data_IF_591491145746
#
_entry.id   IF_591491145746
#
_cell.length_a   1.000
_cell.length_b   1.000
_cell.length_c   1.000
_cell.angle_alpha   90.00
_cell.angle_beta   90.00
_cell.angle_gamma   90.00
#
_symmetry.space_group_name_H-M   'P 1'
#
loop_
_entity.id
_entity.type
_entity.pdbx_description
1 polymer ?
#
# COMPACT_ATOMS: atom_id res chain seq x y z
N UNK A 1 -18.82 22.32 14.10
CA UNK A 1 -17.84 23.42 14.39
C UNK A 1 -17.70 24.64 13.37
N UNK A 2 -18.22 23.88 11.71
CA UNK A 2 -18.25 24.62 10.45
C UNK A 2 -16.78 24.65 10.23
N UNK A 3 -15.56 24.04 10.40
CA UNK A 3 -14.19 24.03 10.18
C UNK A 3 -14.18 22.51 9.22
N UNK A 4 -13.53 23.04 8.37
CA UNK A 4 -12.91 21.42 7.07
C UNK A 4 -11.95 21.14 7.69
N UNK A 5 -11.99 19.87 7.97
CA UNK A 5 -10.75 18.55 8.39
C UNK A 5 -10.15 17.88 6.89
N UNK A 6 -9.11 17.97 6.67
CA UNK A 6 -8.75 17.42 5.25
C UNK A 6 -7.31 16.25 5.77
N UNK A 7 -7.36 15.14 5.53
CA UNK A 7 -6.24 14.37 5.23
C UNK A 7 -5.38 13.88 3.93
N UNK A 8 -4.76 14.40 3.49
CA UNK A 8 -3.89 14.08 2.69
C UNK A 8 -3.13 12.79 2.40
N UNK A 9 -3.40 12.32 1.48
CA UNK A 9 -2.77 11.17 1.04
C UNK A 9 -1.46 11.82 -0.01
N UNK A 10 -0.39 12.01 0.11
CA UNK A 10 0.60 12.49 -0.91
C UNK A 10 0.97 11.56 -1.91
N UNK A 11 0.90 10.08 -2.06
CA UNK A 11 0.66 9.16 -3.22
C UNK A 11 -0.36 9.86 -4.41
N UNK A 12 -1.40 10.13 -4.14
CA UNK A 12 -2.35 9.97 -4.43
C UNK A 12 -1.94 11.60 -6.20
N UNK A 13 -0.80 12.45 -5.81
CA UNK A 13 -0.13 13.02 -6.57
C UNK A 13 0.81 12.88 -6.98
N UNK A 14 0.90 11.60 -7.22
CA UNK A 14 2.04 10.77 -8.07
C UNK A 14 1.44 10.56 -9.22
N UNK A 15 2.36 10.73 -10.24
CA UNK A 15 1.81 10.36 -11.52
C UNK A 15 1.61 9.04 -11.79
N UNK A 16 2.84 8.12 -11.59
CA UNK A 16 2.38 6.86 -12.02
C UNK A 16 0.72 6.17 -10.76
N UNK A 17 0.81 6.77 -9.34
CA UNK A 17 -0.35 5.97 -8.90
C UNK A 17 -1.64 6.49 -9.38
N UNK A 18 -1.94 7.65 -10.38
CA UNK A 18 -2.73 8.22 -11.21
C UNK A 18 -2.71 7.24 -11.96
N UNK A 19 -1.98 6.47 -12.62
CA UNK A 19 -1.69 5.71 -13.47
C UNK A 19 -2.60 4.42 -13.70
N UNK A 20 -2.34 4.00 -12.24
CA UNK A 20 -2.98 2.57 -11.92
C UNK A 20 -4.16 2.65 -11.56
N UNK A 21 -4.75 4.14 -11.21
CA UNK A 21 -6.07 4.03 -11.45
C UNK A 21 -6.96 4.11 -12.51
N UNK A 22 -6.07 5.00 -13.56
CA UNK A 22 -6.46 5.08 -14.90
C UNK A 22 -6.57 3.87 -15.56
N UNK A 23 -5.39 2.49 -15.32
CA UNK A 23 -5.76 1.79 -15.93
C UNK A 23 -6.92 0.24 -15.31
N UNK A 24 -7.04 0.37 -14.17
CA UNK A 24 -8.17 -0.21 -13.53
C UNK A 24 -9.44 0.96 -14.14
N UNK A 25 -9.86 1.94 -13.65
CA UNK A 25 -10.72 2.75 -14.39
C UNK A 25 -10.89 2.55 -15.95
N UNK A 26 -9.94 2.03 -16.74
CA UNK A 26 -10.24 1.87 -18.31
C UNK A 26 -11.11 0.60 -19.05
N UNK A 27 -11.15 0.33 -17.51
CA UNK A 27 -11.59 -1.60 -17.94
C UNK A 27 -10.68 -2.50 -18.44
N UNK A 28 -9.01 -2.32 -18.68
CA UNK A 28 -8.28 -3.15 -19.14
C UNK A 28 -8.13 -4.55 -18.42
N UNK A 29 -8.21 -4.23 -17.12
CA UNK A 29 -8.25 -5.53 -16.32
C UNK A 29 -9.94 -6.37 -16.44
N UNK A 30 -10.65 -5.79 -16.76
CA UNK A 30 -11.99 -6.39 -16.82
C UNK A 30 -12.41 -6.08 -15.34
N UNK A 31 -13.29 -7.18 -15.03
CA UNK A 31 -13.77 -7.09 -13.66
C UNK A 31 -12.63 -7.78 -12.81
N UNK A 32 -12.17 -6.88 -11.81
CA UNK A 32 -11.54 -7.45 -10.20
C UNK A 32 -12.12 -8.41 -9.56
N UNK A 33 -10.96 -8.93 -8.93
CA UNK A 33 -11.57 -10.06 -8.22
C UNK A 33 -10.59 -10.53 -6.75
N UNK A 34 -9.36 -10.26 -7.36
CA UNK A 34 -8.05 -10.48 -6.12
C UNK A 34 -7.57 -9.14 -6.43
N UNK A 35 -7.23 -8.35 -5.28
CA UNK A 35 -5.56 -8.10 -4.91
C UNK A 35 -4.88 -8.27 -3.64
N UNK A 36 -3.63 -8.27 -4.23
CA UNK A 36 -3.10 -8.70 -3.15
C UNK A 36 -1.57 -7.21 -3.22
N UNK A 37 -1.85 -6.37 -1.78
CA UNK A 37 -0.82 -5.31 -1.27
C UNK A 37 -0.26 -5.60 -0.22
N UNK A 38 0.98 -4.19 0.06
CA UNK A 38 1.16 -4.59 0.85
C UNK A 38 2.43 -3.86 1.03
N UNK A 39 3.41 -3.86 1.78
CA UNK A 39 4.89 -3.43 1.81
C UNK A 39 5.94 -4.12 2.85
N UNK A 40 6.87 -3.53 3.30
CA UNK A 40 7.48 -3.64 4.76
C UNK A 40 9.28 -3.27 4.36
N UNK A 41 9.64 -3.24 6.00
CA UNK A 41 11.00 -3.11 5.46
C UNK A 41 11.89 -3.69 7.07
N UNK A 42 12.68 -3.89 6.39
CA UNK A 42 13.62 -5.24 6.78
C UNK A 42 14.34 -5.11 8.26
N UNK A 43 14.52 -3.79 8.37
CA UNK A 43 14.36 -3.02 9.47
C UNK A 43 14.00 -1.42 9.84
N UNK A 44 13.27 -1.05 10.49
CA UNK A 44 13.15 0.42 10.40
C UNK A 44 11.48 0.65 11.42
N UNK A 45 11.84 0.08 12.37
CA UNK A 45 10.64 0.70 13.47
C UNK A 45 11.67 2.31 13.69
N UNK A 46 10.14 2.78 13.73
CA UNK A 46 10.06 4.32 14.05
C UNK A 46 10.34 4.40 15.40
N UNK A 47 11.20 5.27 15.83
CA UNK A 47 10.88 5.52 17.27
C UNK A 47 9.97 6.75 17.61
N UNK A 48 10.16 6.93 19.09
CA UNK A 48 9.46 7.96 19.58
C UNK A 48 7.81 7.63 19.91
N UNK A 49 7.08 9.00 19.36
CA UNK A 49 5.94 8.46 19.83
C UNK A 49 4.80 7.47 18.88
N UNK A 50 5.69 7.05 18.04
CA UNK A 50 4.85 5.74 16.97
C UNK A 50 4.80 4.49 17.49
N UNK A 51 5.62 4.48 18.71
CA UNK A 51 5.71 3.37 18.92
C UNK A 51 4.26 2.59 20.08
N UNK A 52 4.24 3.48 20.77
CA UNK A 52 3.18 3.24 22.05
C UNK A 52 2.01 3.74 21.65
N UNK A 53 0.72 2.86 22.21
CA UNK A 53 -0.29 2.60 21.62
C UNK A 53 -0.92 3.96 22.05
N UNK A 54 -0.78 5.00 23.14
CA UNK A 54 -1.26 5.42 23.59
C UNK A 54 -1.55 6.92 23.01
N UNK A 55 -0.20 6.95 21.83
CA UNK A 55 0.09 8.13 21.15
C UNK A 55 0.11 7.87 20.05
N UNK A 56 0.27 6.91 19.25
CA UNK A 56 0.37 6.63 17.69
C UNK A 56 -1.18 5.89 17.26
N UNK A 57 -1.72 4.77 18.57
CA UNK A 57 -3.24 3.96 18.62
C UNK A 57 -2.42 3.16 17.91
N UNK A 58 -1.79 2.49 16.90
CA UNK A 58 -1.58 1.56 16.22
C UNK A 58 0.14 1.41 15.21
N UNK A 59 0.47 0.87 14.87
CA UNK A 59 1.46 0.60 14.51
C UNK A 59 2.00 1.09 12.58
N UNK A 60 2.69 -0.25 12.73
CA UNK A 60 3.21 -0.42 10.96
C UNK A 60 1.26 -0.20 9.82
N UNK A 61 0.53 -1.10 10.40
CA UNK A 61 -0.69 -0.60 9.76
C UNK A 61 -1.05 0.37 9.51
N UNK A 62 -0.85 1.37 10.70
CA UNK A 62 -1.61 3.18 10.24
C UNK A 62 -0.28 3.89 9.62
N UNK A 63 1.21 3.78 10.11
CA UNK A 63 1.83 4.46 9.50
C UNK A 63 2.21 4.59 7.74
N UNK A 64 2.49 3.14 7.76
CA UNK A 64 2.51 2.97 6.31
C UNK A 64 1.93 2.11 5.45
N UNK A 65 0.99 1.46 6.33
CA UNK A 65 -0.07 0.08 5.65
C UNK A 65 -0.95 1.18 5.01
N UNK A 66 -1.08 2.39 5.45
CA UNK A 66 -2.22 3.20 5.22
C UNK A 66 -2.06 3.86 3.80
N UNK A 67 -0.83 4.03 3.12
CA UNK A 67 -0.31 3.84 1.94
C UNK A 67 -0.61 3.15 0.61
N UNK A 68 -0.32 1.85 0.95
CA UNK A 68 -0.82 0.71 0.07
C UNK A 68 -1.95 0.20 0.05
N UNK A 69 -2.84 0.60 0.99
CA UNK A 69 -4.45 0.28 1.02
C UNK A 69 -4.58 1.24 0.34
N UNK A 70 -4.88 2.87 0.83
CA UNK A 70 -5.40 3.84 -0.40
C UNK A 70 -4.82 3.77 -1.78
N UNK A 71 -3.67 3.01 -1.98
CA UNK A 71 -3.40 3.28 -3.35
C UNK A 71 -4.14 2.46 -4.44
N UNK A 72 -4.59 0.85 -3.73
CA UNK A 72 -5.66 0.04 -4.58
C UNK A 72 -7.00 0.12 -4.03
N UNK A 73 -7.14 0.65 -3.10
CA UNK A 73 -8.86 0.99 -2.58
C UNK A 73 -9.26 2.44 -3.41
N UNK A 74 -8.25 3.08 -3.65
CA UNK A 74 -8.72 4.41 -4.53
C UNK A 74 -8.71 4.21 -6.01
N UNK A 75 -8.16 3.03 -6.62
CA UNK A 75 -7.91 2.51 -7.84
C UNK A 75 -9.41 1.96 -8.15
N UNK A 76 -10.19 1.05 -7.26
CA UNK A 76 -10.83 0.55 -7.28
C UNK A 76 -12.20 0.82 -7.07
N UNK A 77 -12.18 2.42 -6.39
CA UNK A 77 -13.49 2.66 -5.72
C UNK A 77 -13.93 2.75 -4.89
N UNK A 78 -13.01 2.09 -3.91
CA UNK A 78 -13.30 2.24 -2.23
C UNK A 78 -14.76 1.62 -1.71
N UNK A 79 -14.81 0.14 -2.52
CA UNK A 79 -15.49 -0.97 -2.41
C UNK A 79 -16.09 -0.99 -0.84
N UNK A 80 -17.17 -1.36 -0.59
CA UNK A 80 -17.41 -1.10 1.08
C UNK A 80 -16.50 -2.75 1.43
N UNK A 81 -16.38 -2.79 2.84
CA UNK A 81 -15.99 -3.90 3.73
C UNK A 81 -16.67 -4.74 3.70
N UNK A 82 -16.92 -6.04 3.93
CA UNK A 82 -18.00 -7.16 4.74
C UNK A 82 -17.08 -7.68 5.64
N UNK A 83 -16.19 -8.23 5.51
CA UNK A 83 -15.67 -9.02 6.67
C UNK A 83 -13.88 -9.18 6.90
N UNK A 84 -13.66 -9.17 7.52
CA UNK A 84 -12.01 -8.80 7.88
C UNK A 84 -11.48 -9.97 8.45
N UNK A 85 -10.21 -10.88 8.29
CA UNK A 85 -9.84 -11.95 9.33
C UNK A 85 -8.46 -11.13 9.38
N UNK A 86 -7.79 -10.90 10.58
CA UNK A 86 -6.44 -10.27 10.71
C UNK A 86 -5.61 -11.17 11.83
N UNK A 87 -4.07 -10.61 11.63
CA UNK A 87 -3.05 -11.12 12.84
C UNK A 87 -2.24 -9.85 12.60
N UNK A 88 -1.73 -9.70 13.49
CA UNK A 88 -0.96 -8.30 13.84
C UNK A 88 0.49 -9.12 15.44
N UNK A 89 1.35 -8.74 15.15
CA UNK A 89 2.68 -9.31 16.01
C UNK A 89 3.25 -8.21 16.24
N UNK A 90 4.20 -8.10 17.26
CA UNK A 90 4.68 -7.37 17.70
C UNK A 90 6.33 -7.70 18.09
N UNK A 91 6.97 -8.84 17.71
CA UNK A 91 7.98 -9.23 18.08
C UNK A 91 9.31 -8.85 17.69
N UNK A 92 9.71 -8.04 16.95
CA UNK A 92 11.04 -7.46 16.49
C UNK A 92 10.91 -5.97 17.46
N UNK A 93 9.67 -5.30 17.35
CA UNK A 93 9.82 -4.39 18.21
C UNK A 93 9.52 -4.48 19.82
N UNK A 94 9.52 -5.46 20.24
CA UNK A 94 9.62 -5.78 22.16
C UNK A 94 10.84 -6.81 22.11
N UNK A 95 11.57 -7.02 20.61
CA UNK A 95 12.83 -7.46 20.79
C UNK A 95 14.42 -6.60 21.41
N UNK A 96 14.72 -7.05 22.82
CA UNK A 96 15.63 -5.94 23.31
C UNK A 96 17.39 -6.07 22.85
N UNK A 97 17.65 -7.17 22.29
CA UNK A 97 18.86 -7.07 21.61
C UNK A 97 18.63 -6.30 19.88
N UNK A 98 17.31 -6.29 19.63
CA UNK A 98 17.51 -5.29 18.28
C UNK A 98 17.14 -3.94 18.55
N UNK A 99 16.12 -3.68 19.72
CA UNK A 99 15.74 -2.71 20.15
C UNK A 99 16.09 -2.17 21.87
N UNK A 100 17.24 -1.97 22.27
CA UNK A 100 17.75 -2.33 23.19
C UNK A 100 16.89 -1.13 24.60
N UNK A 101 16.32 0.30 23.95
CA UNK A 101 15.22 0.92 24.69
C UNK A 101 14.03 0.85 24.22
N UNK A 102 13.74 1.01 23.45
CA UNK A 102 12.34 0.94 22.28
C UNK A 102 11.80 0.02 22.88
N UNK A 103 12.44 -1.08 23.25
CA UNK A 103 11.37 -2.47 23.20
C UNK A 103 11.01 -2.45 24.41
N UNK A 104 11.75 -1.66 25.26
CA UNK A 104 10.58 -1.60 27.25
C UNK A 104 9.22 -0.58 26.95
N UNK A 105 9.25 -0.22 25.89
CA UNK A 105 7.87 0.89 25.61
C UNK A 105 6.92 0.30 24.53
N UNK A 106 7.47 -0.96 23.74
CA UNK A 106 7.02 -0.85 22.44
C UNK A 106 5.40 -1.20 22.72
N UNK A 107 4.26 -1.41 22.40
CA UNK A 107 2.77 -1.89 22.39
C UNK A 107 2.63 -1.80 21.48
N UNK A 108 2.69 -1.68 20.33
CA UNK A 108 1.61 -1.52 18.94
C UNK A 108 1.97 -2.37 17.93
N UNK A 109 1.65 -2.47 16.68
CA UNK A 109 2.08 -3.70 16.11
C UNK A 109 3.27 -3.48 15.06
N UNK A 110 3.98 -4.41 14.76
CA UNK A 110 5.45 -4.14 13.84
C UNK A 110 5.21 -4.88 12.56
N UNK A 111 3.93 -5.86 12.47
CA UNK A 111 3.42 -6.22 11.47
C UNK A 111 2.13 -6.44 11.66
N UNK A 112 1.55 -6.47 10.34
CA UNK A 112 0.13 -7.19 10.06
C UNK A 112 0.08 -7.04 8.99
N UNK A 113 -1.05 -8.09 8.87
CA UNK A 113 -1.73 -9.14 7.58
C UNK A 113 -3.47 -9.34 7.64
N UNK A 114 -3.74 -8.90 6.79
CA UNK A 114 -5.33 -8.80 6.56
C UNK A 114 -5.56 -9.62 5.55
N UNK A 115 -7.14 -10.52 5.66
CA UNK A 115 -7.43 -11.23 3.90
C UNK A 115 -9.13 -10.76 4.47
N UNK A 116 -9.56 -9.55 3.29
CA UNK A 116 -10.52 -8.59 3.34
C UNK A 116 -11.35 -9.07 2.11
N UNK A 117 -13.06 -9.71 2.77
CA UNK A 117 -13.94 -9.53 1.24
C UNK A 117 -14.52 -8.16 1.37
N UNK A 118 -14.29 -7.62 0.02
CA UNK A 118 -14.76 -6.16 -0.32
C UNK A 118 -16.23 -6.79 -1.24
N UNK A 119 -17.38 -5.79 -1.26
CA UNK A 119 -18.47 -5.94 -1.50
C UNK A 119 -18.14 -6.00 -3.52
N UNK A 120 -18.42 -6.33 -4.06
CA UNK A 120 -18.36 -7.07 -5.61
C UNK A 120 -17.46 -8.01 -5.70
N UNK A 121 -17.47 -8.95 -4.72
CA UNK A 121 -16.99 -9.98 -4.38
C UNK A 121 -15.59 -9.87 -4.59
N UNK A 122 -14.87 -8.93 -4.53
CA UNK A 122 -13.42 -8.61 -4.16
C UNK A 122 -12.70 -9.47 -2.90
N UNK A 123 -11.39 -9.47 -3.32
CA UNK A 123 -10.42 -10.17 -1.87
C UNK A 123 -9.59 -9.03 -2.44
N UNK A 124 -9.17 -8.92 -1.20
CA UNK A 124 -8.07 -7.80 -1.08
C UNK A 124 -7.16 -8.71 0.11
N UNK A 125 -6.36 -9.45 -0.07
CA UNK A 125 -4.77 -10.12 1.17
C UNK A 125 -3.93 -8.54 0.74
N UNK A 126 -3.66 -8.23 2.47
CA UNK A 126 -3.05 -7.12 2.92
C UNK A 126 -1.85 -7.66 3.66
N UNK A 127 -0.81 -7.14 3.50
CA UNK A 127 0.73 -7.34 4.54
C UNK A 127 1.34 -5.84 4.67
N UNK A 128 1.61 -5.56 5.61
CA UNK A 128 2.49 -4.73 6.12
C UNK A 128 3.41 -4.84 7.29
N UNK A 129 4.72 -4.48 7.42
CA UNK A 129 5.89 -4.56 9.00
C UNK A 129 6.62 -3.53 8.38
N UNK A 130 6.83 -3.26 9.66
CA UNK A 130 8.31 -2.46 9.75
C UNK A 130 9.64 -2.78 9.95
N UNK A 131 9.36 -4.25 10.42
CA UNK A 131 10.81 -5.20 10.70
C UNK A 131 10.09 -6.41 10.27
N UNK A 132 10.96 -7.11 9.02
CA UNK A 132 10.96 -8.21 8.58
C UNK A 132 12.37 -8.45 8.42
N UNK A 133 11.94 -9.93 7.79
CA UNK A 133 13.53 -10.84 7.37
C UNK A 133 13.71 -10.53 6.21
N UNK A 134 12.56 -9.94 5.42
CA UNK A 134 12.63 -9.98 3.69
C UNK A 134 12.72 -8.13 3.68
N UNK A 135 13.10 -7.82 2.12
CA UNK A 135 13.04 -6.49 1.90
C UNK A 135 11.92 -6.11 1.29
N UNK A 136 11.04 -6.85 1.08
CA UNK A 136 9.68 -6.16 1.14
C UNK A 136 8.21 -7.46 1.39
N UNK A 137 7.28 -7.40 1.72
CA UNK A 137 6.28 -8.35 1.76
C UNK A 137 5.92 -8.70 0.57
N UNK A 138 6.19 -8.34 -0.46
CA UNK A 138 5.79 -8.12 -1.83
C UNK A 138 5.58 -7.34 -2.86
N UNK A 139 5.17 -7.94 -4.14
CA UNK A 139 4.37 -6.90 -5.12
C UNK A 139 2.94 -6.59 -4.82
N UNK A 140 2.85 -5.47 -5.71
CA UNK A 140 0.93 -5.25 -5.66
C UNK A 140 0.65 -5.55 -6.63
N UNK A 141 -0.52 -6.46 -6.71
CA UNK A 141 -1.06 -7.61 -7.79
C UNK A 141 -2.76 -6.73 -8.06
N UNK A 142 -2.96 -6.53 -8.97
CA UNK A 142 -4.35 -6.14 -9.47
C UNK A 142 -5.12 -7.44 -10.34
N UNK A 143 -5.76 -7.83 -9.96
CA UNK A 143 -6.13 -9.01 -10.84
C UNK A 143 -7.56 -8.95 -11.85
N UNK A 144 -7.87 -8.95 -12.74
CA UNK A 144 -8.84 -8.75 -12.90
C UNK A 144 -9.21 -9.90 -14.12
N UNK A 145 -10.30 -10.48 -14.34
CA UNK A 145 -10.98 -11.35 -15.67
C UNK A 145 -10.37 -11.25 -17.20
N UNK A 146 -10.09 -9.82 -17.08
CA UNK A 146 -9.33 -10.04 -19.02
C UNK A 146 -7.78 -9.44 -18.64
N UNK A 147 -7.20 -9.48 -17.71
CA UNK A 147 -5.28 -9.27 -17.58
C UNK A 147 -5.29 -8.80 -15.99
N UNK A 148 -4.26 -8.93 -15.55
CA UNK A 148 -3.52 -8.69 -14.55
C UNK A 148 -2.84 -7.55 -14.51
N UNK A 149 -2.76 -6.48 -13.11
CA UNK A 149 -1.36 -5.59 -13.28
C UNK A 149 -0.58 -6.29 -12.34
N UNK A 150 0.45 -6.20 -12.40
CA UNK A 150 1.67 -6.08 -10.93
C UNK A 150 2.40 -4.74 -11.07
N UNK A 151 2.34 -4.58 -9.54
CA UNK A 151 2.99 -3.18 -9.39
C UNK A 151 4.45 -3.23 -8.52
N UNK A 152 5.52 -3.35 -8.80
CA UNK A 152 6.64 -3.71 -8.06
C UNK A 152 6.66 -3.07 -7.08
N UNK A 153 6.90 -3.58 -5.50
CA UNK A 153 6.93 -2.90 -4.84
C UNK A 153 8.55 -2.48 -4.60
N UNK A 154 8.35 -1.26 -3.16
CA UNK A 154 10.15 -0.77 -2.86
C UNK A 154 10.09 -1.04 -1.31
N UNK A 155 11.71 -0.87 -0.77
CA UNK A 155 11.39 -1.87 0.27
C UNK A 155 11.11 -1.00 1.42
N UNK A 156 10.75 0.53 1.48
CA UNK A 156 10.21 1.08 1.94
C UNK A 156 9.21 1.26 1.46
N UNK A 157 7.68 1.41 1.45
CA UNK A 157 6.76 2.07 0.50
C UNK A 157 6.54 3.22 1.14
N UNK A 158 6.95 4.61 0.36
CA UNK A 158 7.01 5.82 0.11
C UNK A 158 5.97 6.19 -0.57
N UNK A 159 5.10 5.44 -1.00
CA UNK A 159 4.41 6.77 -2.03
C UNK A 159 4.42 6.69 -4.04
N UNK A 160 5.60 5.37 -4.02
CA UNK A 160 6.32 5.32 -5.57
C UNK A 160 6.01 3.86 -5.76
N UNK A 161 5.99 3.60 -7.16
CA UNK A 161 6.52 2.94 -7.69
C UNK A 161 7.82 1.89 -7.39
N UNK A 162 8.18 0.86 -7.52
CA UNK A 162 9.20 0.13 -7.29
C UNK A 162 10.17 0.20 -8.93
N UNK A 163 9.36 0.48 -9.85
CA UNK A 163 10.41 -0.27 -11.46
C UNK A 163 8.72 0.14 -12.03
N UNK A 164 8.78 -0.10 -13.39
CA UNK A 164 7.66 -0.36 -14.47
C UNK A 164 6.49 -1.25 -13.98
N UNK A 165 5.89 -0.89 -14.24
CA UNK A 165 4.16 -2.10 -14.05
C UNK A 165 4.33 -2.78 -15.24
N UNK A 166 3.57 -3.85 -14.88
CA UNK A 166 3.56 -4.90 -15.97
C UNK A 166 2.06 -5.42 -16.18
N UNK A 167 1.62 -5.60 -17.21
CA UNK A 167 0.06 -5.82 -17.70
C UNK A 167 0.19 -7.22 -18.48
N UNK A 168 -0.57 -8.28 -17.89
CA UNK A 168 -0.17 -9.67 -18.08
C UNK A 168 -1.71 -9.85 -18.74
N UNK A 169 -2.15 -10.47 -19.70
CA UNK A 169 -3.11 -10.49 -20.53
C UNK A 169 -2.92 -11.74 -22.26
N UNK A 170 -4.08 -11.99 -22.29
CA UNK A 170 -3.81 -12.95 -23.58
C UNK A 170 -4.23 -12.16 -24.77
N UNK A 171 -3.50 -12.21 -26.20
CA UNK A 171 -3.72 -11.62 -27.34
C UNK A 171 -3.95 -12.60 -28.45
N UNK A 172 -5.11 -12.34 -29.25
CA UNK A 172 -4.91 -13.41 -29.76
C UNK A 172 -4.89 -15.36 -29.59
N UNK A 173 -5.17 -15.81 -28.25
CA UNK A 173 -5.34 -17.04 -27.57
C UNK A 173 -3.94 -16.93 -27.10
N UNK A 174 -2.96 -16.08 -27.38
CA UNK A 174 -1.57 -16.26 -26.92
C UNK A 174 -1.10 -15.09 -25.12
N UNK A 175 -0.72 -15.78 -24.22
CA UNK A 175 -0.49 -15.11 -23.25
C UNK A 175 0.81 -14.07 -23.31
N UNK A 176 0.39 -12.97 -23.35
CA UNK A 176 1.57 -11.46 -23.25
C UNK A 176 1.74 -11.17 -22.09
N UNK A 177 2.66 -10.59 -21.86
CA UNK A 177 3.41 -9.06 -20.96
C UNK A 177 4.06 -8.35 -21.54
N UNK A 178 3.04 -6.94 -20.93
CA UNK A 178 3.95 -5.72 -21.94
C UNK A 178 4.12 -4.67 -20.54
N UNK A 179 4.99 -3.97 -20.68
CA UNK A 179 5.10 -2.88 -19.67
C UNK A 179 4.55 -1.67 -19.70
N UNK A 180 4.66 -0.79 -18.54
CA UNK A 180 3.80 0.66 -18.56
C UNK A 180 5.18 1.07 -17.73
N UNK A 181 5.67 1.98 -18.30
CA UNK A 181 7.18 2.54 -18.23
C UNK A 181 7.03 3.81 -16.84
N UNK A 182 7.96 4.17 -16.20
CA UNK A 182 7.59 4.89 -15.37
C UNK A 182 7.49 6.31 -16.06
N UNK A 183 6.72 6.99 -15.62
CA UNK A 183 6.10 8.31 -16.12
C UNK A 183 6.60 9.30 -15.84
N UNK A 184 7.71 10.29 -16.38
CA UNK A 184 8.06 11.35 -15.51
C UNK A 184 7.25 12.29 -14.86
N UNK A 185 7.28 12.62 -14.00
CA UNK A 185 7.07 14.11 -13.19
C UNK A 185 7.76 15.80 -14.25
N UNK A 186 6.71 16.12 -14.44
CA UNK A 186 6.93 17.03 -15.29
C UNK A 186 6.72 18.73 -14.72
N UNK A 187 5.96 18.43 -13.41
CA UNK A 187 5.18 19.75 -12.62
C UNK A 187 7.03 20.32 -12.45
N UNK A 188 7.54 19.88 -11.37
CA UNK A 188 8.41 20.40 -10.72
C UNK A 188 8.08 20.53 -9.35
N UNK A 189 7.52 20.12 -9.01
CA UNK A 189 6.73 20.37 -7.96
C UNK A 189 6.97 18.55 -7.13
N UNK A 190 7.42 18.71 -5.70
CA UNK A 190 7.58 17.41 -4.94
C UNK A 190 5.69 16.66 -4.49
N UNK A 191 5.66 15.64 -3.81
CA UNK A 191 4.69 15.17 -3.81
C UNK A 191 3.65 15.87 -2.42
N UNK A 192 4.43 16.24 -1.33
CA UNK A 192 3.90 17.38 -0.26
C UNK A 192 3.69 18.59 -1.08
N UNK A 193 4.06 19.42 -1.84
CA UNK A 193 3.72 20.45 -2.75
C UNK A 193 2.51 20.15 -3.19
N UNK A 194 2.54 19.18 -4.11
CA UNK A 194 1.25 18.59 -5.16
C UNK A 194 0.27 18.95 -3.78
N UNK A 195 0.00 18.38 -2.88
CA UNK A 195 -1.42 18.45 -1.81
C UNK A 195 -1.26 19.22 -1.37
N UNK A 196 0.02 20.28 -0.87
CA UNK A 196 -0.67 21.57 -0.27
C UNK A 196 -1.59 22.49 -1.70
N UNK A 197 -1.08 22.46 -2.85
CA UNK A 197 -1.72 23.05 -3.85
C UNK A 197 -3.35 22.83 -4.40
N UNK A 198 -3.29 21.59 -3.79
CA UNK A 198 -4.58 21.03 -4.44
C UNK A 198 -5.82 21.07 -3.11
N UNK A 199 -5.04 21.73 -1.96
CA UNK A 199 -6.52 22.04 -1.16
C UNK A 199 -6.55 23.97 -1.05
#
# INVERSE_FOLDING_TARGET
>A
TGKVLSIGFQPRFDVNMQMIKKIVESGELGEVYYIQTGGGRRRGIPGGTFIEQDTAGIGALADIGCYSLDMVLNAIGYPKPLTVSAYKSDFFGKNPEMYPEDSKRFNVDDFAAAFIRLEGGIILDFRISWAMHMDTAGDTLILGKKAGLRIPSTECWNGTVGGPMKIYRDVANEPVCYEVPILPDYSGMGLFDKKIHSF
#
